data_IF_660411474289
#
_entry.id   IF_660411474289
#
_cell.length_a   1.000
_cell.length_b   1.000
_cell.length_c   1.000
_cell.angle_alpha   90.00
_cell.angle_beta   90.00
_cell.angle_gamma   90.00
#
_symmetry.space_group_name_H-M   'P 1'
#
loop_
_entity.id
_entity.type
_entity.pdbx_description
1 polymer ?
#
# COMPACT_ATOMS: atom_id res chain seq x y z
N UNK A 1 -15.90 -10.90 -8.18
CA UNK A 1 -14.91 -10.32 -7.32
C UNK A 1 -14.30 -9.35 -7.71
N UNK A 2 -14.02 -8.65 -6.21
CA UNK A 2 -12.91 -7.05 -6.61
C UNK A 2 -11.31 -7.57 -7.19
N UNK A 3 -10.84 -6.89 -8.13
CA UNK A 3 -9.51 -6.76 -8.97
C UNK A 3 -8.46 -6.02 -7.73
N UNK A 4 -7.72 -6.60 -7.85
CA UNK A 4 -6.10 -5.82 -7.06
C UNK A 4 -5.24 -5.68 -7.86
N UNK A 5 -4.73 -4.55 -8.09
CA UNK A 5 -3.50 -3.83 -9.00
C UNK A 5 -2.26 -3.27 -8.00
N UNK A 6 -1.62 -3.56 -8.84
CA UNK A 6 -0.36 -2.93 -8.09
C UNK A 6 0.79 -2.15 -9.09
N UNK A 7 0.55 -0.42 -8.75
CA UNK A 7 0.94 0.40 -9.77
C UNK A 7 2.44 0.26 -9.48
N UNK A 8 3.06 0.36 -10.89
CA UNK A 8 4.38 0.33 -10.91
C UNK A 8 4.94 1.86 -11.67
N UNK A 9 6.55 2.16 -11.73
CA UNK A 9 6.58 2.99 -12.72
C UNK A 9 6.13 2.88 -14.13
N UNK A 10 6.23 1.49 -14.58
CA UNK A 10 5.75 0.60 -16.28
C UNK A 10 4.49 1.46 -16.42
N UNK A 11 3.37 1.24 -15.12
CA UNK A 11 2.31 1.87 -14.84
C UNK A 11 2.14 3.24 -16.01
N UNK A 12 3.21 3.90 -15.35
CA UNK A 12 3.41 5.66 -15.57
C UNK A 12 3.86 5.89 -16.66
N UNK A 13 4.52 5.03 -17.39
CA UNK A 13 5.28 5.13 -18.76
C UNK A 13 4.56 4.96 -19.87
N UNK A 14 3.24 3.92 -18.91
CA UNK A 14 2.26 3.99 -20.39
C UNK A 14 1.31 4.96 -21.14
N UNK A 15 0.62 5.48 -22.09
CA UNK A 15 0.07 6.79 -22.38
C UNK A 15 -1.22 6.59 -21.93
N UNK A 16 -1.92 7.85 -21.48
CA UNK A 16 -2.74 7.76 -20.46
C UNK A 16 -3.95 7.30 -20.96
N UNK A 17 -4.48 7.08 -21.88
CA UNK A 17 -5.43 6.14 -22.78
C UNK A 17 -5.13 4.80 -22.54
N UNK A 18 -4.49 4.41 -22.61
CA UNK A 18 -3.87 2.79 -22.05
C UNK A 18 -3.95 2.72 -20.77
N UNK A 19 -3.77 3.21 -19.98
CA UNK A 19 -4.11 3.15 -18.49
C UNK A 19 -5.60 3.49 -17.94
N UNK A 20 -5.98 4.01 -19.05
CA UNK A 20 -7.63 4.08 -18.65
C UNK A 20 -8.08 3.28 -19.21
N UNK A 21 -8.02 3.20 -20.26
CA UNK A 21 -8.72 1.31 -20.75
C UNK A 21 -8.14 0.33 -19.96
N UNK A 22 -6.89 0.04 -19.42
CA UNK A 22 -6.77 -0.75 -18.66
C UNK A 22 -7.67 -1.12 -17.06
N UNK A 23 -7.44 -0.16 -16.62
CA UNK A 23 -8.57 -0.06 -15.27
C UNK A 23 -9.84 0.33 -15.76
N UNK A 24 -10.52 0.20 -17.01
CA UNK A 24 -11.77 0.66 -17.34
C UNK A 24 -12.20 -1.15 -17.63
N UNK A 25 -11.66 -2.35 -18.29
CA UNK A 25 -11.34 -3.52 -18.52
C UNK A 25 -11.78 -4.08 -16.87
N UNK A 26 -10.84 -3.91 -16.38
CA UNK A 26 -10.97 -4.45 -15.00
C UNK A 26 -12.09 -3.92 -13.79
N UNK A 27 -12.55 -3.00 -14.32
CA UNK A 27 -13.67 -2.33 -13.39
C UNK A 27 -15.02 -3.29 -14.40
N UNK A 28 -14.95 -3.32 -15.13
CA UNK A 28 -15.71 -3.80 -16.36
C UNK A 28 -16.49 -5.37 -15.98
N UNK A 29 -14.59 -5.80 -15.58
CA UNK A 29 -14.77 -7.36 -15.55
C UNK A 29 -14.81 -7.73 -13.62
N UNK A 30 -14.60 -6.90 -12.98
CA UNK A 30 -14.69 -7.15 -11.61
C UNK A 30 -15.47 -6.39 -11.05
N UNK A 31 -16.21 -4.98 -11.26
CA UNK A 31 -17.40 -4.12 -10.66
C UNK A 31 -16.27 -3.17 -9.23
N UNK A 32 -15.43 -3.79 -8.92
CA UNK A 32 -14.74 -2.27 -8.05
C UNK A 32 -13.05 -2.99 -8.57
N UNK A 33 -12.01 -2.17 -7.87
CA UNK A 33 -10.55 -2.04 -8.04
C UNK A 33 -10.16 -1.82 -6.52
N UNK A 34 -8.85 -2.33 -6.35
CA UNK A 34 -8.44 -2.08 -5.23
C UNK A 34 -6.67 -1.49 -6.12
N UNK A 35 -5.85 -0.57 -6.10
CA UNK A 35 -5.32 0.39 -6.52
C UNK A 35 -3.77 0.63 -5.84
N UNK A 36 -3.00 -0.55 -5.10
CA UNK A 36 -1.82 -0.21 -4.58
C UNK A 36 -0.98 0.91 -4.95
N UNK A 37 -0.90 2.17 -4.03
CA UNK A 37 -0.21 2.92 -5.07
C UNK A 37 1.46 3.08 -3.97
N UNK A 38 2.78 3.52 -3.91
CA UNK A 38 3.43 4.46 -3.56
C UNK A 38 2.79 5.59 -2.89
N UNK A 39 3.24 5.85 -1.56
CA UNK A 39 2.54 6.72 -0.96
C UNK A 39 3.39 7.40 -0.80
N UNK A 40 4.98 7.63 -0.46
CA UNK A 40 5.98 8.50 -1.12
C UNK A 40 5.87 9.32 -2.09
N UNK A 41 6.63 10.83 -2.30
CA UNK A 41 7.63 11.18 -3.57
C UNK A 41 7.01 11.18 -4.66
N UNK A 42 6.58 10.12 -4.96
CA UNK A 42 5.80 10.04 -6.06
C UNK A 42 4.31 10.76 -6.26
N UNK A 43 3.96 11.76 -6.18
CA UNK A 43 3.19 12.22 -6.55
C UNK A 43 2.23 11.95 -7.80
N UNK A 44 3.62 11.77 -8.89
CA UNK A 44 2.70 11.31 -10.47
C UNK A 44 2.24 10.02 -10.52
N UNK A 45 2.34 8.89 -9.32
CA UNK A 45 1.70 7.82 -9.60
C UNK A 45 0.22 7.57 -9.27
N UNK A 46 -0.07 8.78 -7.96
CA UNK A 46 -1.38 8.90 -7.12
C UNK A 46 -1.87 9.71 -8.26
N UNK A 47 -1.36 11.35 -8.95
CA UNK A 47 -1.95 11.81 -9.80
C UNK A 47 -2.53 11.17 -10.79
N UNK A 48 -1.93 10.38 -11.08
CA UNK A 48 -2.23 9.42 -12.47
C UNK A 48 -3.51 8.68 -12.22
N UNK A 49 -3.33 8.17 -11.01
CA UNK A 49 -4.63 7.33 -10.67
C UNK A 49 -5.45 8.53 -10.76
N UNK A 50 -5.13 9.01 -9.84
CA UNK A 50 -6.96 10.13 -10.09
C UNK A 50 -7.16 10.62 -11.37
N UNK A 51 -6.46 11.08 -12.14
CA UNK A 51 -7.00 11.49 -13.30
C UNK A 51 -7.65 10.13 -13.70
N UNK A 52 -7.14 8.92 -13.99
CA UNK A 52 -7.59 7.73 -14.67
C UNK A 52 -8.97 7.81 -13.87
N UNK A 53 -8.89 7.50 -12.42
CA UNK A 53 -10.41 7.74 -11.78
C UNK A 53 -11.47 8.55 -11.99
N UNK A 54 -10.93 9.82 -12.41
CA UNK A 54 -11.67 10.88 -12.79
C UNK A 54 -12.67 10.57 -14.19
N UNK A 55 -11.66 10.51 -15.45
CA UNK A 55 -11.53 10.28 -17.04
C UNK A 55 -12.83 8.99 -16.87
N UNK A 56 -12.87 8.08 -15.86
CA UNK A 56 -13.72 7.07 -15.72
C UNK A 56 -15.36 7.50 -14.85
N UNK A 57 -14.92 8.77 -14.42
CA UNK A 57 -16.39 8.81 -13.47
C UNK A 57 -16.50 7.60 -12.86
N UNK A 58 -15.23 7.24 -12.14
CA UNK A 58 -15.26 5.72 -11.39
C UNK A 58 -15.23 6.02 -10.04
N UNK A 59 -16.52 6.21 -9.12
CA UNK A 59 -16.27 5.73 -7.64
C UNK A 59 -16.11 4.38 -7.14
N UNK A 60 -15.98 3.12 -8.22
CA UNK A 60 -15.26 1.79 -7.73
C UNK A 60 -14.08 1.67 -7.86
N UNK A 61 -13.88 2.40 -8.11
CA UNK A 61 -11.78 2.70 -7.86
C UNK A 61 -11.47 3.07 -6.66
N UNK A 62 -11.17 2.15 -5.50
CA UNK A 62 -10.02 2.66 -4.40
C UNK A 62 -8.50 3.08 -4.82
N UNK A 63 -8.05 4.20 -4.32
CA UNK A 63 -6.81 4.38 -4.67
C UNK A 63 -5.67 4.06 -3.09
N UNK A 64 -4.85 2.94 -2.91
CA UNK A 64 -4.29 2.65 -1.50
C UNK A 64 -2.88 3.05 -1.69
N UNK A 65 -2.86 4.18 -1.05
CA UNK A 65 -1.03 4.93 -0.87
C UNK A 65 -0.40 3.92 0.21
N UNK A 66 0.74 3.56 -0.20
CA UNK A 66 1.61 2.50 1.13
C UNK A 66 2.66 3.22 0.88
N UNK A 67 3.41 3.31 2.37
CA UNK A 67 4.79 3.55 2.36
C UNK A 67 5.57 2.38 2.38
N UNK A 68 5.36 1.17 0.92
CA UNK A 68 6.00 0.60 1.10
C UNK A 68 7.25 0.04 0.12
N UNK A 69 8.46 -0.63 0.38
CA UNK A 69 9.16 -0.87 -1.00
C UNK A 69 8.73 -1.75 -1.76
N UNK A 70 9.49 -1.87 -3.11
CA UNK A 70 8.39 -2.31 -4.51
C UNK A 70 7.95 -3.99 -4.16
N UNK A 71 9.01 -4.98 -3.37
CA UNK A 71 8.82 -5.84 -3.26
C UNK A 71 7.62 -6.42 -2.58
N UNK A 72 7.13 -5.58 -0.89
CA UNK A 72 6.16 -5.53 -0.29
C UNK A 72 4.95 -5.20 -0.52
N UNK A 73 4.88 -4.46 -1.70
CA UNK A 73 4.18 -3.98 -2.09
C UNK A 73 3.36 -4.81 -3.48
N UNK A 74 3.77 -5.71 -4.25
CA UNK A 74 3.86 -6.84 -5.14
C UNK A 74 2.78 -8.14 -4.37
N UNK A 75 3.67 -8.26 -2.74
CA UNK A 75 3.70 -9.56 -2.07
C UNK A 75 2.26 -9.30 -1.49
N UNK A 76 2.07 -7.96 -0.95
CA UNK A 76 0.78 -7.72 -0.60
C UNK A 76 -0.57 -7.61 -1.35
N UNK A 77 0.20 -7.06 -2.45
CA UNK A 77 -0.85 -7.29 -3.56
C UNK A 77 -1.62 -8.65 -3.80
N UNK A 78 -0.14 -9.76 -3.82
CA UNK A 78 -0.39 -10.91 -3.74
C UNK A 78 -1.48 -11.82 -2.94
N UNK A 79 -1.44 -11.34 -1.64
CA UNK A 79 -1.98 -11.71 -0.45
C UNK A 79 -3.18 -10.97 -0.81
N UNK A 80 -3.79 -10.09 -0.94
CA UNK A 80 -5.14 -9.30 -1.34
C UNK A 80 -5.65 -10.51 -2.53
N UNK A 81 -4.95 -10.59 -3.32
CA UNK A 81 -5.78 -11.28 -4.54
C UNK A 81 -5.93 -12.77 -3.96
N UNK A 82 -5.07 -13.29 -3.10
CA UNK A 82 -5.82 -14.63 -2.74
C UNK A 82 -7.05 -14.48 -1.43
N UNK A 83 -7.44 -13.02 -1.21
CA UNK A 83 -8.49 -13.17 -0.27
C UNK A 83 -9.76 -12.46 -0.91
N UNK A 84 -9.48 -12.37 -2.51
CA UNK A 84 -10.17 -11.95 -3.32
C UNK A 84 -11.42 -13.44 -3.38
N UNK A 85 -10.79 -14.66 -3.22
CA UNK A 85 -11.99 -16.38 -3.06
C UNK A 85 -12.38 -15.81 -1.79
N UNK A 86 -12.53 -15.08 -0.99
CA UNK A 86 -13.35 -15.10 0.23
C UNK A 86 -14.49 -14.01 0.13
N UNK A 87 -15.39 -14.19 1.17
CA UNK A 87 -16.49 -13.32 1.56
C UNK A 87 -16.31 -11.82 1.79
N UNK A 88 -15.02 -11.60 1.58
CA UNK A 88 -14.71 -9.62 2.01
C UNK A 88 -15.37 -9.20 0.89
N UNK A 89 -16.22 -7.92 1.30
CA UNK A 89 -16.18 -7.29 0.14
C UNK A 89 -15.28 -6.09 -0.10
N UNK A 90 -15.52 -5.10 -1.09
CA UNK A 90 -14.56 -4.50 -1.98
C UNK A 90 -13.69 -3.59 -0.95
N UNK A 91 -14.65 -3.02 0.41
CA UNK A 91 -14.41 -2.04 0.76
C UNK A 91 -13.36 -2.45 2.26
N UNK A 92 -14.14 -3.60 2.88
CA UNK A 92 -13.05 -4.49 3.39
C UNK A 92 -11.63 -4.78 3.05
N UNK A 93 -11.80 -5.39 1.95
CA UNK A 93 -10.31 -5.39 1.06
C UNK A 93 -9.25 -4.55 0.54
N UNK A 94 -9.82 -2.64 0.65
CA UNK A 94 -9.39 -2.08 0.73
C UNK A 94 -8.53 -1.19 1.82
N UNK A 95 -9.29 -1.76 2.60
CA UNK A 95 -8.69 -1.17 4.12
C UNK A 95 -7.66 -2.46 4.91
N UNK A 96 -8.10 -4.15 4.26
CA UNK A 96 -7.38 -4.81 4.47
C UNK A 96 -5.66 -4.61 3.99
N UNK A 97 -5.27 -3.70 3.16
CA UNK A 97 -4.50 -3.45 2.43
C UNK A 97 -3.51 -3.00 3.53
N UNK A 98 -4.22 -1.95 4.34
CA UNK A 98 -3.26 -0.92 5.39
C UNK A 98 -3.30 -1.73 6.26
N UNK A 99 -3.80 -2.50 6.93
CA UNK A 99 -4.04 -3.53 7.89
C UNK A 99 -3.03 -4.39 7.52
N UNK A 100 -2.73 -5.14 6.87
CA UNK A 100 -1.86 -6.31 5.90
C UNK A 100 -0.57 -5.55 6.06
N UNK A 101 -0.42 -4.10 5.69
CA UNK A 101 0.81 -3.84 5.60
C UNK A 101 1.81 -3.82 7.04
N UNK A 102 0.99 -3.91 7.95
CA UNK A 102 1.82 -3.76 9.52
C UNK A 102 2.11 -5.23 9.64
N UNK A 103 1.76 -6.09 9.08
CA UNK A 103 2.43 -7.20 8.89
C UNK A 103 3.59 -8.07 7.94
N UNK A 104 3.96 -6.71 7.31
CA UNK A 104 5.24 -6.97 6.26
C UNK A 104 6.74 -6.55 7.15
N UNK A 105 7.28 -6.95 7.36
CA UNK A 105 9.11 -6.68 7.54
C UNK A 105 9.69 -6.81 6.08
N UNK A 106 10.31 -5.72 5.66
CA UNK A 106 10.90 -5.65 4.32
C UNK A 106 11.77 -4.63 4.18
N UNK A 107 13.21 -4.93 3.80
CA UNK A 107 14.57 -4.26 3.98
C UNK A 107 14.86 -4.72 2.67
N UNK A 108 16.32 -4.36 2.08
CA UNK A 108 17.07 -5.04 1.17
C UNK A 108 18.46 -4.87 1.61
N UNK A 109 19.06 -6.33 1.04
CA UNK A 109 20.95 -5.91 1.04
C UNK A 109 21.46 -5.14 -0.23
N UNK A 110 22.21 -4.17 0.22
CA UNK A 110 22.47 -3.09 -0.55
C UNK A 110 23.92 -3.02 -0.82
N UNK A 111 24.68 -2.78 -2.17
CA UNK A 111 26.26 -2.80 -2.55
C UNK A 111 26.58 -1.15 -1.82
N UNK A 112 25.67 0.00 -1.72
CA UNK A 112 25.87 0.88 -1.69
C UNK A 112 24.41 2.07 -0.43
N UNK A 113 24.96 3.25 0.42
CA UNK A 113 23.55 3.41 0.85
C UNK A 113 24.05 5.34 0.62
N UNK A 114 24.37 5.11 -0.25
CA UNK A 114 24.99 6.86 -0.64
C UNK A 114 23.85 7.36 -1.23
N UNK A 115 22.77 7.11 -1.97
CA UNK A 115 21.56 7.65 -2.62
C UNK A 115 20.31 7.42 -1.77
N UNK A 116 20.51 6.58 -0.65
CA UNK A 116 19.02 5.97 0.12
C UNK A 116 18.50 7.62 0.70
N UNK A 117 17.58 7.71 0.31
CA UNK A 117 16.89 8.60 0.52
C UNK A 117 15.61 8.19 1.01
N UNK A 118 14.93 7.64 1.03
CA UNK A 118 13.56 6.69 1.86
C UNK A 118 13.66 6.13 3.33
N UNK A 119 14.63 5.91 3.62
CA UNK A 119 14.86 5.49 4.77
C UNK A 119 16.30 6.22 5.61
N UNK A 120 16.16 7.08 6.65
CA UNK A 120 16.88 7.49 7.34
C UNK A 120 18.05 7.01 7.92
N UNK A 121 19.28 7.46 6.97
CA UNK A 121 20.83 7.39 7.07
C UNK A 121 21.74 8.00 8.25
N UNK A 122 22.37 7.62 9.11
CA UNK A 122 23.43 8.02 9.58
C UNK A 122 24.59 8.56 8.79
N UNK A 123 25.10 9.44 9.51
CA UNK A 123 26.34 10.04 8.52
C UNK A 123 27.45 8.92 8.21
N UNK A 124 27.74 8.29 9.77
CA UNK A 124 28.60 6.88 9.69
C UNK A 124 28.01 6.09 8.85
N UNK A 125 26.98 5.36 8.19
CA UNK A 125 27.18 4.47 7.43
C UNK A 125 26.61 5.15 5.95
N UNK A 126 27.03 6.59 5.42
CA UNK A 126 27.12 7.01 4.28
C UNK A 126 29.26 6.92 3.96
N UNK A 127 29.70 7.41 5.13
CA UNK A 127 31.04 7.09 5.16
C UNK A 127 31.49 5.41 5.46
N UNK A 128 30.94 4.55 5.44
CA UNK A 128 31.40 3.34 5.14
C UNK A 128 31.18 2.94 4.12
N UNK A 129 30.04 3.24 3.47
CA UNK A 129 29.16 2.81 2.10
C UNK A 129 30.83 2.99 0.69
N UNK A 130 31.54 4.49 1.41
CA UNK A 130 32.62 4.34 0.04
C UNK A 130 33.69 3.14 0.58
N UNK A 131 33.80 2.31 0.81
CA UNK A 131 35.01 1.01 1.13
C UNK A 131 33.88 0.26 0.28
N UNK A 132 34.70 -0.53 -0.67
CA UNK A 132 34.83 -1.54 -1.42
C UNK A 132 34.19 -3.10 -0.84
N UNK A 133 33.14 -3.67 -1.21
CA UNK A 133 32.95 -5.02 -0.62
C UNK A 133 32.33 -4.94 0.52
N UNK A 134 32.36 -3.65 1.62
CA UNK A 134 31.02 -3.83 2.35
C UNK A 134 29.60 -3.45 1.81
N UNK A 135 28.67 -4.73 2.44
CA UNK A 135 27.03 -4.88 2.15
C UNK A 135 26.34 -4.32 3.05
N UNK A 136 25.48 -3.51 2.99
CA UNK A 136 24.81 -2.72 4.01
C UNK A 136 23.10 -3.72 4.23
N UNK A 137 22.84 -4.31 5.14
CA UNK A 137 21.45 -4.93 6.10
C UNK A 137 20.45 -3.89 6.06
N UNK A 138 19.44 -3.08 5.29
CA UNK A 138 18.56 -2.07 5.05
C UNK A 138 17.07 -2.89 5.76
N UNK A 139 16.61 -2.40 7.16
CA UNK A 139 15.26 -2.35 6.79
C UNK A 139 14.55 -1.02 6.83
N UNK A 140 13.32 -0.81 5.99
CA UNK A 140 12.90 0.12 5.76
C UNK A 140 11.09 0.15 6.07
N UNK A 141 10.57 -1.47 6.76
CA UNK A 141 8.96 -1.20 7.40
C UNK A 141 9.61 -3.33 8.18
N UNK A 142 8.64 -2.82 9.50
CA UNK A 142 7.92 -1.68 9.94
C UNK A 142 9.02 -0.68 10.71
N UNK A 143 10.44 -0.28 10.90
CA UNK A 143 11.25 0.42 11.56
C UNK A 143 12.42 0.45 10.45
N UNK A 144 12.85 1.77 10.88
CA UNK A 144 13.88 1.86 10.00
C UNK A 144 15.29 1.10 10.65
N UNK A 145 16.07 0.38 9.93
CA UNK A 145 17.38 0.29 10.52
C UNK A 145 18.55 -0.01 9.17
N UNK A 146 19.92 0.45 9.58
CA UNK A 146 20.34 0.11 8.89
C UNK A 146 21.67 -0.28 9.97
N UNK A 147 22.58 -1.23 9.52
CA UNK A 147 23.59 -2.06 9.43
C UNK A 147 24.20 -2.78 8.99
N UNK A 148 25.81 -2.76 8.67
CA UNK A 148 26.71 -3.73 7.88
C UNK A 148 26.20 -5.52 8.25
N UNK A 149 25.78 -5.62 6.80
CA UNK A 149 25.35 -7.26 6.70
C UNK A 149 26.42 -8.26 6.88
N UNK A 150 26.77 -8.44 8.56
CA UNK A 150 27.23 -9.43 9.50
C UNK A 150 26.72 -10.74 10.10
N UNK A 151 27.01 -11.65 10.14
CA UNK A 151 25.92 -12.60 10.70
C UNK A 151 25.65 -12.72 12.08
N UNK A 152 26.30 -12.02 12.70
CA UNK A 152 26.37 -11.32 14.38
C UNK A 152 24.85 -10.11 14.17
N UNK A 153 24.98 -9.27 12.97
CA UNK A 153 24.32 -8.01 12.80
C UNK A 153 23.28 -8.20 12.28
N UNK A 154 21.64 -8.92 12.93
CA UNK A 154 20.73 -9.34 11.74
C UNK A 154 19.50 -8.32 12.60
N UNK A 155 18.79 -7.57 12.00
CA UNK A 155 17.50 -6.89 12.49
C UNK A 155 16.19 -7.34 13.34
N UNK A 156 16.11 -6.53 14.00
CA UNK A 156 14.50 -7.51 14.47
C UNK A 156 13.68 -8.21 13.38
N UNK A 157 13.18 -9.29 13.62
CA UNK A 157 12.08 -10.19 12.66
C UNK A 157 11.06 -10.11 13.26
N UNK A 158 9.46 -10.44 12.61
CA UNK A 158 8.60 -10.77 12.95
C UNK A 158 8.53 -11.86 13.98
N UNK A 159 7.37 -11.34 15.26
CA UNK A 159 6.97 -12.30 16.30
C UNK A 159 6.22 -13.07 15.66
N UNK A 160 5.83 -13.86 14.77
CA UNK A 160 4.94 -14.28 14.43
C UNK A 160 5.33 -15.37 12.94
N UNK A 161 4.72 -16.46 12.49
CA UNK A 161 5.30 -17.37 11.17
C UNK A 161 5.18 -16.89 9.90
N UNK A 162 6.21 -16.57 9.28
CA UNK A 162 6.37 -15.89 8.07
C UNK A 162 6.82 -17.34 7.10
N UNK A 163 7.02 -16.73 5.63
CA UNK A 163 7.95 -17.23 4.58
C UNK A 163 8.51 -15.32 4.28
N UNK A 164 9.61 -15.97 3.59
CA UNK A 164 10.49 -14.72 3.22
C UNK A 164 10.57 -14.89 1.75
N UNK A 165 9.98 -13.59 1.07
CA UNK A 165 10.67 -13.59 -0.42
C UNK A 165 11.71 -12.65 -0.55
N UNK A 166 12.30 -12.93 -1.29
CA UNK A 166 13.78 -12.08 -2.19
C UNK A 166 13.81 -12.17 -3.78
N UNK A 167 14.17 -10.71 -3.81
CA UNK A 167 14.24 -10.57 -5.54
C UNK A 167 15.53 -9.56 -5.57
N UNK A 168 16.92 -10.04 -6.63
CA UNK A 168 17.96 -9.71 -6.36
C UNK A 168 18.57 -9.23 -7.95
N UNK A 169 19.27 -8.45 -7.59
CA UNK A 169 20.51 -8.33 -9.21
C UNK A 169 21.63 -7.88 -8.46
N UNK A 170 22.94 -8.72 -8.84
CA UNK A 170 24.23 -8.32 -8.72
C UNK A 170 24.74 -8.14 -7.34
N UNK A 171 24.22 -9.07 -6.57
CA UNK A 171 25.22 -9.48 -5.43
C UNK A 171 24.20 -10.58 -4.52
N UNK A 172 25.17 -11.46 -3.86
CA UNK A 172 25.05 -12.68 -2.94
C UNK A 172 23.95 -12.45 -2.29
N UNK A 173 22.76 -13.37 -2.20
CA UNK A 173 22.11 -13.43 -1.23
C UNK A 173 21.99 -14.13 -0.03
N UNK A 174 23.31 -14.89 -0.10
CA UNK A 174 23.73 -15.56 1.20
C UNK A 174 23.25 -15.31 2.76
N UNK A 175 23.85 -13.89 3.39
CA UNK A 175 23.32 -13.04 4.01
C UNK A 175 21.45 -13.07 4.45
N UNK A 176 20.78 -13.40 3.74
CA UNK A 176 19.34 -12.99 3.47
C UNK A 176 18.91 -14.53 3.91
N UNK A 177 19.89 -15.59 3.01
CA UNK A 177 18.99 -17.07 3.17
C UNK A 177 19.44 -17.52 4.46
N UNK A 178 20.82 -17.22 4.99
CA UNK A 178 21.25 -18.37 5.97
C UNK A 178 21.06 -17.35 7.38
N UNK A 179 21.82 -16.07 7.78
CA UNK A 179 21.78 -15.39 8.82
C UNK A 179 20.02 -15.03 9.19
N UNK A 180 19.81 -14.40 8.15
CA UNK A 180 18.62 -13.27 8.45
C UNK A 180 17.47 -14.84 8.67
N UNK A 181 17.21 -15.24 7.22
CA UNK A 181 16.27 -16.29 7.68
C UNK A 181 16.48 -17.51 8.94
N UNK A 182 17.31 -17.34 9.62
CA UNK A 182 17.69 -18.49 10.63
C UNK A 182 17.12 -17.46 11.73
N UNK A 183 17.62 -16.23 11.96
CA UNK A 183 17.29 -15.09 12.75
C UNK A 183 15.97 -15.01 13.44
N UNK A 184 15.21 -14.89 12.05
CA UNK A 184 13.70 -14.54 11.55
C UNK A 184 12.98 -15.73 11.71
N UNK A 185 13.48 -16.76 12.14
CA UNK A 185 12.44 -17.96 11.95
C UNK A 185 11.79 -18.57 10.41
N UNK A 186 12.40 -18.10 9.37
CA UNK A 186 11.21 -18.17 8.19
C UNK A 186 11.32 -19.61 7.76
N UNK A 187 9.95 -19.98 7.43
CA UNK A 187 9.69 -21.74 7.61
C UNK A 187 9.61 -21.88 6.06
N UNK A 188 10.14 -20.89 5.08
CA UNK A 188 10.50 -20.83 3.62
C UNK A 188 11.28 -19.60 3.15
N UNK A 189 11.57 -19.77 2.23
CA UNK A 189 12.73 -18.77 1.31
C UNK A 189 12.31 -18.37 -0.11
N UNK A 190 11.62 -17.92 -0.98
CA UNK A 190 11.21 -18.22 -2.18
C UNK A 190 12.24 -16.74 -2.82
N UNK A 191 12.54 -17.37 -4.46
CA UNK A 191 12.69 -15.92 -5.19
C UNK A 191 12.05 -15.48 -6.24
N UNK A 192 11.82 -14.33 -6.19
CA UNK A 192 10.83 -13.76 -7.07
C UNK A 192 11.19 -12.85 -8.00
N UNK A 193 10.40 -12.21 -8.85
CA UNK A 193 11.00 -11.30 -9.81
C UNK A 193 11.49 -9.83 -9.26
N UNK A 194 12.49 -9.21 -9.47
CA UNK A 194 12.90 -7.97 -8.80
C UNK A 194 11.82 -7.09 -9.76
N UNK A 195 11.26 -6.26 -8.68
CA UNK A 195 10.01 -5.38 -9.12
C UNK A 195 10.79 -4.22 -9.54
N UNK A 196 10.67 -3.65 -10.73
CA UNK A 196 11.03 -2.01 -12.10
C UNK A 196 11.52 -0.92 -10.78
N UNK A 197 10.67 -0.87 -10.03
CA UNK A 197 10.74 0.49 -8.91
C UNK A 197 12.12 0.12 -8.07
N UNK A 198 12.69 -0.85 -7.81
CA UNK A 198 13.37 -1.58 -7.07
C UNK A 198 14.61 -0.29 -6.91
N UNK A 199 14.85 -0.61 -7.94
CA UNK A 199 16.20 0.07 -8.33
C UNK A 199 16.33 1.44 -7.72
N UNK A 200 15.53 2.08 -8.53
CA UNK A 200 14.67 3.17 -8.11
C UNK A 200 14.52 3.62 -6.42
N UNK A 201 13.50 3.09 -5.94
CA UNK A 201 13.45 2.95 -4.58
C UNK A 201 14.76 2.94 -3.59
N UNK A 202 15.62 1.97 -4.10
CA UNK A 202 16.99 1.57 -3.18
C UNK A 202 17.92 2.87 -3.47
N UNK A 203 18.47 3.73 -4.17
CA UNK A 203 18.90 4.49 -4.84
C UNK A 203 20.03 3.45 -5.53
N UNK A 204 20.01 1.96 -5.78
CA UNK A 204 21.50 1.51 -6.55
C UNK A 204 20.53 0.38 -7.07
N UNK A 205 21.15 0.06 -8.57
CA UNK A 205 21.13 -1.30 -8.98
C UNK A 205 21.53 -2.40 -8.23
N UNK A 206 22.51 -2.47 -7.74
CA UNK A 206 23.01 -3.74 -6.79
C UNK A 206 22.31 -3.47 -5.49
N UNK A 207 21.40 -4.83 -5.75
CA UNK A 207 20.47 -5.50 -4.51
C UNK A 207 20.00 -6.56 -4.19
N UNK A 208 19.55 -6.59 -3.24
CA UNK A 208 18.42 -8.08 -3.14
C UNK A 208 17.85 -7.20 -1.99
N UNK A 209 16.32 -7.02 -2.62
CA UNK A 209 15.10 -7.17 -1.03
C UNK A 209 14.76 -8.30 -1.10
N UNK A 210 14.46 -8.33 0.30
CA UNK A 210 13.58 -9.00 0.82
C UNK A 210 12.84 -8.71 1.49
N UNK A 211 11.76 -9.47 1.85
CA UNK A 211 10.11 -9.46 2.69
C UNK A 211 9.85 -10.58 3.04
N UNK A 212 9.50 -10.21 4.59
CA UNK A 212 8.72 -11.21 5.35
C UNK A 212 7.58 -11.07 5.56
N UNK A 213 6.68 -12.27 5.18
CA UNK A 213 5.02 -12.19 4.91
C UNK A 213 4.49 -13.12 5.09
N UNK A 214 3.26 -12.92 5.79
CA UNK A 214 2.28 -14.21 6.26
C UNK A 214 1.63 -14.93 5.04
N UNK A 215 1.79 -15.99 4.81
CA UNK A 215 1.60 -16.65 3.42
C UNK A 215 0.29 -17.18 3.84
N UNK A 216 0.01 -17.54 4.60
CA UNK A 216 -1.00 -18.65 5.19
C UNK A 216 -2.43 -17.73 5.16
N UNK A 217 -3.38 -18.21 3.84
CA UNK A 217 -4.60 -17.15 3.34
C UNK A 217 -5.68 -17.52 4.71
N UNK A 218 -5.53 -18.21 5.21
CA UNK A 218 -6.53 -18.43 6.46
C UNK A 218 -6.14 -17.49 7.57
N UNK A 219 -4.66 -17.39 8.41
CA UNK A 219 -4.41 -16.57 9.04
C UNK A 219 -4.34 -14.63 8.35
N UNK A 220 -4.24 -14.52 7.35
CA UNK A 220 -4.82 -13.28 6.75
C UNK A 220 -6.34 -13.13 6.83
N UNK A 221 -7.31 -14.42 6.24
CA UNK A 221 -8.36 -14.20 6.75
C UNK A 221 -9.14 -13.73 8.26
N UNK A 222 -8.39 -14.52 9.18
CA UNK A 222 -8.94 -14.33 10.16
C UNK A 222 -8.40 -12.69 10.94
N UNK A 223 -6.88 -12.36 10.58
CA UNK A 223 -6.26 -11.17 11.08
C UNK A 223 -7.48 -10.12 10.38
N UNK A 224 -8.18 -10.37 8.91
CA UNK A 224 -9.20 -9.06 8.04
C UNK A 224 -10.38 -8.79 9.00
N UNK A 225 -10.98 -10.50 9.35
CA UNK A 225 -12.67 -10.49 9.98
C UNK A 225 -12.24 -10.16 11.70
N UNK A 226 -10.85 -10.56 12.70
CA UNK A 226 -10.94 -9.92 13.79
C UNK A 226 -11.19 -8.39 14.18
N UNK A 227 -10.88 -7.29 13.21
CA UNK A 227 -10.79 -6.33 13.27
C UNK A 227 -12.68 -5.49 12.79
N UNK A 228 -12.83 -4.54 13.68
CA UNK A 228 -13.98 -3.80 13.96
C UNK A 228 -14.44 -3.63 12.31
N UNK A 229 -15.83 -3.80 11.72
CA UNK A 229 -16.03 -3.04 10.59
C UNK A 229 -17.53 -2.36 10.70
N UNK A 230 -17.12 -0.88 9.96
CA UNK A 230 -18.28 -0.29 9.95
C UNK A 230 -18.67 0.00 8.09
N UNK A 231 -20.28 0.44 8.19
CA UNK A 231 -20.92 0.70 6.86
C UNK A 231 -20.48 2.32 6.67
N UNK A 232 -20.24 2.84 4.98
CA UNK A 232 -19.88 4.18 4.83
C UNK A 232 -21.17 4.37 4.59
N UNK A 233 -21.16 5.28 5.09
CA UNK A 233 -22.76 6.12 5.07
C UNK A 233 -23.06 6.79 3.80
N UNK A 234 -21.82 7.17 2.71
CA UNK A 234 -21.90 7.35 1.99
C UNK A 234 -22.46 6.44 0.45
N UNK A 235 -21.32 5.17 0.16
CA UNK A 235 -21.14 4.86 -0.78
C UNK A 235 -21.78 3.03 0.15
N UNK A 236 -22.10 3.33 1.40
CA UNK A 236 -22.81 1.82 1.69
C UNK A 236 -21.91 0.80 1.83
N UNK A 237 -20.72 0.63 1.35
CA UNK A 237 -19.43 0.11 1.43
C UNK A 237 -19.09 -0.68 2.82
N UNK A 238 -19.30 -1.83 3.25
CA UNK A 238 -18.51 -2.19 4.56
C UNK A 238 -17.20 -2.00 4.59
N UNK A 239 -17.19 -1.52 5.68
CA UNK A 239 -15.76 -0.86 5.48
C UNK A 239 -14.40 -1.14 6.89
N UNK A 240 -13.47 -1.17 6.92
CA UNK A 240 -11.93 -1.10 7.95
C UNK A 240 -11.47 -0.06 7.60
N UNK A 241 -11.03 0.28 9.45
CA UNK A 241 -10.37 2.00 9.12
C UNK A 241 -11.42 3.18 9.46
N UNK A 242 -10.70 4.39 9.40
CA UNK A 242 -11.48 5.28 9.81
C UNK A 242 -12.27 6.40 8.78
N UNK A 243 -11.98 5.70 7.32
CA UNK A 243 -12.14 6.19 6.49
C UNK A 243 -11.90 5.36 5.40
N UNK A 244 -13.11 5.75 4.32
CA UNK A 244 -13.55 4.42 3.07
C UNK A 244 -12.56 4.85 1.83
N UNK A 245 -11.59 4.27 1.44
CA UNK A 245 -10.94 4.36 0.33
C UNK A 245 -11.36 4.55 -0.74
N UNK A 246 -12.89 4.41 -0.89
CA UNK A 246 -13.38 4.47 -2.52
C UNK A 246 -13.82 6.02 -2.23
N UNK A 247 -14.52 6.29 -1.38
CA UNK A 247 -15.29 7.72 -1.55
C UNK A 247 -14.21 8.79 -0.84
N UNK A 248 -13.81 8.27 0.03
CA UNK A 248 -12.83 9.23 1.25
C UNK A 248 -13.56 9.84 2.20
N UNK A 249 -14.94 9.54 2.61
CA UNK A 249 -15.69 9.74 3.50
C UNK A 249 -15.28 8.95 4.66
N UNK A 250 -14.75 9.91 6.17
CA UNK A 250 -14.36 9.15 6.93
C UNK A 250 -15.41 8.64 8.11
N UNK A 251 -15.21 8.01 8.45
CA UNK A 251 -16.18 7.07 8.93
C UNK A 251 -15.91 7.42 10.58
N UNK A 252 -16.90 8.21 11.36
CA UNK A 252 -17.09 8.47 12.76
C UNK A 252 -17.23 9.86 12.96
N UNK A 253 -17.71 10.91 11.85
CA UNK A 253 -18.25 12.11 11.88
C UNK A 253 -19.55 11.87 11.72
N UNK A 254 -20.07 11.86 13.01
CA UNK A 254 -21.73 11.61 13.47
C UNK A 254 -22.26 13.10 12.85
N UNK A 255 -21.80 14.04 12.96
CA UNK A 255 -22.18 15.01 12.88
C UNK A 255 -22.15 15.25 11.10
N UNK A 256 -21.69 14.73 10.55
CA UNK A 256 -21.57 15.04 9.01
C UNK A 256 -23.65 14.94 8.51
N UNK A 257 -23.71 16.13 8.31
CA UNK A 257 -25.44 16.04 8.02
C UNK A 257 -25.94 15.06 6.43
N UNK A 258 -26.49 14.67 6.57
CA UNK A 258 -26.94 12.99 5.70
C UNK A 258 -27.72 14.01 4.46
N UNK A 259 -26.41 14.49 3.95
CA UNK A 259 -26.64 14.75 2.43
C UNK A 259 -27.42 13.25 1.42
N UNK A 260 -28.62 13.69 1.15
CA UNK A 260 -29.13 12.92 0.26
C UNK A 260 -29.73 11.56 0.56
N UNK A 261 -30.43 11.22 1.10
CA UNK A 261 -31.73 10.21 1.33
C UNK A 261 -32.41 10.75 0.10
N UNK A 262 -32.37 10.38 -1.63
CA UNK A 262 -33.60 11.02 -2.25
C UNK A 262 -34.80 10.65 -1.55
N UNK A 263 -35.69 11.70 -0.99
CA UNK A 263 -37.16 11.21 -0.98
C UNK A 263 -37.66 10.27 -2.66
N UNK A 264 -38.34 9.45 -1.98
CA UNK A 264 -39.25 8.61 -2.93
C UNK A 264 -40.22 9.45 -3.36
N UNK A 265 -40.67 10.60 -2.61
CA UNK A 265 -42.15 11.43 -2.99
C UNK A 265 -42.14 12.36 -3.28
N UNK A 266 -41.05 13.25 -4.08
CA UNK A 266 -41.03 14.76 -4.77
C UNK A 266 -41.91 15.84 -4.03
N UNK A 267 -41.81 15.65 -2.85
CA UNK A 267 -42.40 17.18 -2.54
C UNK A 267 -41.18 18.51 -2.58
N UNK A 268 -41.19 19.60 -2.78
CA UNK A 268 -40.78 20.75 -2.80
C UNK A 268 -40.85 21.10 -1.38
N UNK A 269 -39.47 21.20 -0.42
CA UNK A 269 -39.60 22.00 0.49
C UNK A 269 -39.62 23.50 0.35
N UNK A 270 -40.50 24.23 0.35
CA UNK A 270 -40.38 25.71 0.74
C UNK A 270 -39.11 26.42 1.46
N UNK A 271 -38.21 27.21 0.25
CA UNK A 271 -37.66 27.39 1.31
C UNK A 271 -37.93 28.60 2.45
N UNK A 272 -37.36 28.88 3.72
CA UNK A 272 -38.02 30.30 4.55
C UNK A 272 -37.47 31.20 4.07
N UNK A 273 -38.08 32.57 3.65
CA UNK A 273 -38.31 34.05 3.50
C UNK A 273 -37.02 34.36 4.83
N UNK A 274 -35.92 34.67 4.20
CA UNK A 274 -35.44 36.12 5.11
C UNK A 274 -36.38 36.67 5.69
N UNK A 275 -35.81 37.17 6.83
CA UNK A 275 -36.15 38.51 7.50
C UNK A 275 -36.08 39.86 6.66
N UNK A 276 -36.51 40.89 6.29
CA UNK A 276 -36.08 41.96 5.85
C UNK A 276 -35.90 42.94 7.06
N UNK A 277 -34.58 43.22 6.91
CA UNK A 277 -33.68 44.13 7.83
C UNK A 277 -34.23 45.16 7.78
N UNK A 278 -35.44 46.28 8.59
CA UNK A 278 -35.66 47.34 8.11
C UNK A 278 -34.66 48.51 8.87
N UNK A 279 -34.45 49.66 7.91
CA UNK A 279 -33.67 50.82 8.24
C UNK A 279 -33.84 51.58 9.27
N UNK A 280 -33.23 51.39 10.17
CA UNK A 280 -33.06 52.44 11.05
C UNK A 280 -32.83 53.87 11.22
N UNK A 281 -34.07 54.91 11.19
CA UNK A 281 -33.89 56.38 10.72
C UNK A 281 -33.57 56.67 12.15
N UNK A 282 -32.97 57.60 12.05
CA UNK A 282 -32.17 58.50 12.95
C UNK A 282 -32.01 58.13 14.90
#
# INVERSE_FOLDING_TARGET
MPSVITVTSDDLALPLEQHVAQVAAALDAHGHVVALAPAEADDAARRRLHTVRSALEADRLAIVPLGLPPLARVLLGEQLRQLTGTDLGPGVLAGAARLLSYYLHSGALLGSVSKLDRVPVGVGSHVKSLVPGRHFAVLAHPEPYIGEAEPAAVPPGPGYMTQLALAGKGLDPGWITGPLAAAWRSQHVREVPLPPDSARWWGTGKLVEFTAYIADVGMLYQLVTSVRRDTCTWCGLEVIGDQCLFCATRLGDRNAPAKHAADPRGRSVETPRRPQLEPHKR
#
